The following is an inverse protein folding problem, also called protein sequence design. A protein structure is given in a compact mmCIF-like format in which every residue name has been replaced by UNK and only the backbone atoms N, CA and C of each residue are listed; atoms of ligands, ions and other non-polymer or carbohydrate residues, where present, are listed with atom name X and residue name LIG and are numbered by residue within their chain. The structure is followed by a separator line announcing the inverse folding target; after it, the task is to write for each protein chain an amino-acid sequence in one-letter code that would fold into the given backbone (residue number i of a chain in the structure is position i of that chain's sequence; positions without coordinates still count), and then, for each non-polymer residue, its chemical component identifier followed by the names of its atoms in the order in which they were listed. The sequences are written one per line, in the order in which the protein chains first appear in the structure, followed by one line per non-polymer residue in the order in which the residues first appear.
data_IF_471710341054
#
_entry.id   IF_471710341054
#
_cell.length_a   1.000
_cell.length_b   1.000
_cell.length_c   1.000
_cell.angle_alpha   90.00
_cell.angle_beta   90.00
_cell.angle_gamma   90.00
#
_symmetry.space_group_name_H-M   'P 1'
#
loop_
_entity.id
_entity.type
_entity.pdbx_description
1 polymer ?
#
# COMPACT_ATOMS: atom_id res chain seq x y z
N UNK A 1 37.56 25.73 -16.53
CA UNK A 1 35.92 25.23 -15.90
C UNK A 1 36.56 24.02 -15.10
N UNK A 2 36.43 24.23 -13.89
CA UNK A 2 37.53 23.11 -12.87
C UNK A 2 36.62 21.71 -13.37
N UNK A 3 37.29 20.74 -13.26
CA UNK A 3 36.26 19.32 -13.56
C UNK A 3 35.80 19.26 -11.71
N UNK A 4 34.37 18.86 -12.05
CA UNK A 4 33.77 18.70 -10.65
C UNK A 4 34.46 17.43 -10.27
N UNK A 5 34.30 16.84 -9.13
CA UNK A 5 34.70 16.01 -8.45
C UNK A 5 33.64 14.53 -9.09
N UNK A 6 34.16 13.77 -9.39
CA UNK A 6 33.42 12.20 -10.17
C UNK A 6 32.40 11.89 -9.20
N UNK A 7 32.89 12.04 -8.08
CA UNK A 7 31.89 11.54 -6.56
C UNK A 7 30.38 12.91 -7.19
N UNK A 8 30.58 14.05 -7.08
CA UNK A 8 29.61 14.82 -7.40
C UNK A 8 28.64 14.77 -8.78
N UNK A 9 29.30 14.08 -9.71
CA UNK A 9 28.15 13.72 -11.13
C UNK A 9 27.58 12.00 -10.22
N UNK A 10 28.27 11.04 -10.17
CA UNK A 10 27.58 9.86 -9.50
C UNK A 10 26.30 10.26 -8.37
N UNK A 11 26.56 11.51 -7.69
CA UNK A 11 25.55 11.75 -6.62
C UNK A 11 24.65 12.97 -7.58
N UNK A 12 24.75 13.44 -8.22
CA UNK A 12 23.94 14.30 -9.09
C UNK A 12 22.97 13.16 -10.17
N UNK A 13 23.25 11.98 -10.70
CA UNK A 13 22.99 10.85 -11.87
C UNK A 13 22.34 10.25 -10.64
N UNK A 14 22.49 9.81 -9.29
CA UNK A 14 21.32 9.39 -8.37
C UNK A 14 20.23 10.07 -8.30
N UNK A 15 20.48 10.96 -7.87
CA UNK A 15 19.15 11.81 -7.56
C UNK A 15 18.48 12.14 -8.77
N UNK A 16 19.17 12.29 -10.08
CA UNK A 16 17.96 12.48 -11.19
C UNK A 16 17.36 10.84 -11.70
N UNK A 17 17.80 9.42 -11.47
CA UNK A 17 17.43 8.17 -11.06
C UNK A 17 16.14 8.44 -9.95
N UNK A 18 16.39 8.95 -8.83
CA UNK A 18 15.37 9.03 -8.21
C UNK A 18 14.49 9.74 -8.32
N UNK A 19 14.61 10.34 -8.96
CA UNK A 19 13.21 11.30 -9.78
C UNK A 19 12.63 11.08 -10.82
N UNK A 20 13.17 10.52 -11.52
CA UNK A 20 12.77 9.63 -12.90
C UNK A 20 12.00 8.48 -12.26
N UNK A 21 12.59 8.00 -11.29
CA UNK A 21 11.62 6.50 -10.88
C UNK A 21 10.34 6.91 -10.06
N UNK A 22 10.40 8.16 -9.37
CA UNK A 22 9.30 8.79 -8.73
C UNK A 22 8.17 9.44 -9.87
N UNK A 23 8.46 10.35 -10.46
CA UNK A 23 7.70 10.44 -11.99
C UNK A 23 6.95 9.42 -12.24
N UNK A 24 8.15 8.46 -12.99
CA UNK A 24 7.43 7.12 -13.27
C UNK A 24 6.40 6.38 -12.71
N UNK A 25 6.37 6.53 -11.37
CA UNK A 25 5.32 5.73 -10.42
C UNK A 25 4.45 6.90 -10.46
N UNK A 26 4.21 8.18 -10.16
CA UNK A 26 3.17 9.49 -9.96
C UNK A 26 2.24 8.35 -11.57
N UNK A 27 3.19 8.56 -12.66
CA UNK A 27 2.32 8.67 -13.64
C UNK A 27 1.74 6.67 -13.88
N UNK A 28 1.94 6.11 -13.34
CA UNK A 28 1.74 4.86 -13.25
C UNK A 28 0.82 4.58 -12.58
N UNK A 29 0.32 5.62 -11.36
CA UNK A 29 -0.51 5.60 -10.27
C UNK A 29 -1.83 6.39 -10.92
N UNK A 30 -1.63 7.65 -11.10
CA UNK A 30 -2.57 8.37 -12.37
C UNK A 30 -3.30 7.26 -13.48
N UNK A 31 -2.51 6.58 -14.08
CA UNK A 31 -3.22 5.58 -15.32
C UNK A 31 -4.10 4.79 -14.51
N UNK A 32 -3.51 3.99 -13.44
CA UNK A 32 -4.62 3.28 -12.55
C UNK A 32 -5.30 3.60 -12.11
N UNK A 33 -6.00 5.02 -11.54
CA UNK A 33 -6.61 5.62 -10.97
C UNK A 33 -8.10 6.16 -12.59
N UNK A 34 -7.08 6.68 -13.64
CA UNK A 34 -7.94 7.42 -14.44
C UNK A 34 -8.87 5.52 -15.48
N UNK A 35 -7.87 4.35 -15.41
CA UNK A 35 -8.25 3.23 -15.66
C UNK A 35 -9.94 3.06 -14.39
N UNK A 36 -9.15 2.87 -13.49
CA UNK A 36 -10.20 2.83 -12.69
C UNK A 36 -11.38 3.41 -12.89
N UNK A 37 -11.22 4.76 -12.67
CA UNK A 37 -12.38 5.75 -12.60
C UNK A 37 -13.60 5.20 -14.00
N UNK A 38 -13.07 5.22 -15.02
CA UNK A 38 -13.48 4.57 -16.37
C UNK A 38 -14.51 3.43 -16.10
N UNK A 39 -13.68 2.08 -15.53
CA UNK A 39 -13.94 1.26 -15.29
C UNK A 39 -14.74 0.57 -14.57
N UNK A 40 -15.86 1.44 -13.98
CA UNK A 40 -16.90 1.27 -12.99
C UNK A 40 -17.69 -0.19 -13.17
N UNK A 41 -17.10 -0.86 -14.66
CA UNK A 41 -18.03 -2.03 -14.92
C UNK A 41 -17.01 -3.12 -15.48
N UNK A 42 -15.50 -2.99 -15.39
CA UNK A 42 -15.07 -3.76 -15.62
C UNK A 42 -13.42 -4.52 -15.06
N UNK A 43 -14.37 -5.30 -14.02
CA UNK A 43 -13.41 -6.40 -13.01
C UNK A 43 -12.87 -7.27 -13.88
N UNK A 44 -11.66 -7.85 -13.93
CA UNK A 44 -11.70 -9.06 -14.37
C UNK A 44 -11.83 -9.91 -13.18
N UNK A 45 -12.70 -10.74 -12.95
CA UNK A 45 -13.24 -11.43 -11.77
C UNK A 45 -12.57 -12.83 -12.30
N UNK A 46 -11.30 -13.26 -11.23
CA UNK A 46 -11.04 -14.46 -11.12
C UNK A 46 -10.64 -15.21 -9.78
N UNK A 47 -11.62 -16.81 -9.19
CA UNK A 47 -11.16 -17.06 -8.39
C UNK A 47 -9.47 -17.30 -7.72
N UNK A 48 -8.84 -16.50 -6.62
CA UNK A 48 -7.67 -16.62 -6.32
C UNK A 48 -7.69 -16.88 -4.90
N UNK A 49 -6.45 -17.43 -4.73
CA UNK A 49 -5.75 -18.09 -3.56
C UNK A 49 -5.53 -16.59 -2.83
N UNK A 50 -5.63 -15.91 -1.76
CA UNK A 50 -5.44 -14.37 -0.75
C UNK A 50 -4.55 -14.93 -0.35
N UNK A 51 -4.46 -16.38 0.09
CA UNK A 51 -3.11 -16.72 0.75
C UNK A 51 -1.78 -16.50 0.14
N UNK A 52 -1.90 -17.39 -0.64
CA UNK A 52 -0.93 -17.37 -1.65
C UNK A 52 -0.42 -15.88 -2.34
N UNK A 53 -1.21 -15.11 -2.60
CA UNK A 53 -1.16 -13.99 -3.12
C UNK A 53 -0.82 -12.79 -2.22
N UNK A 54 -1.06 -12.98 -0.89
CA UNK A 54 -0.04 -12.65 0.57
C UNK A 54 1.31 -12.70 0.56
N UNK A 55 1.44 -14.04 0.88
CA UNK A 55 2.92 -14.55 0.60
C UNK A 55 3.66 -13.94 -0.56
N UNK A 56 3.34 -14.10 -1.89
CA UNK A 56 4.24 -13.33 -3.10
C UNK A 56 3.76 -11.72 -2.52
N UNK A 57 3.38 -10.83 -1.90
CA UNK A 57 3.68 -9.28 -1.80
C UNK A 57 4.27 -9.52 -0.85
N UNK A 58 4.20 -10.09 0.51
CA UNK A 58 5.30 -10.00 1.43
C UNK A 58 6.78 -10.48 0.96
N UNK A 59 7.02 -11.77 0.02
CA UNK A 59 8.18 -12.06 -0.27
C UNK A 59 8.94 -11.05 -1.05
N UNK A 60 8.02 -10.18 -1.95
CA UNK A 60 8.47 -9.01 -2.50
C UNK A 60 8.60 -7.66 -1.98
N UNK A 61 7.97 -7.70 -0.86
CA UNK A 61 8.59 -6.39 0.12
C UNK A 61 9.45 -6.31 1.29
N UNK A 62 9.67 -7.72 1.86
CA UNK A 62 10.78 -8.24 2.77
C UNK A 62 11.94 -7.60 2.30
N UNK A 63 12.76 -7.29 1.39
CA UNK A 63 13.79 -6.62 1.60
C UNK A 63 14.00 -5.30 1.75
N UNK A 64 12.60 -4.75 1.57
CA UNK A 64 12.32 -3.21 1.80
C UNK A 64 12.36 -2.89 3.37
N UNK A 65 11.45 -4.39 3.90
CA UNK A 65 11.38 -4.06 5.48
C UNK A 65 12.61 -4.29 6.09
N UNK A 66 13.47 -5.07 5.61
CA UNK A 66 14.60 -5.82 6.31
C UNK A 66 15.53 -4.26 6.17
N UNK A 67 15.75 -3.59 4.91
CA UNK A 67 16.29 -3.01 4.96
C UNK A 67 15.93 -1.52 6.07
N UNK A 68 14.56 -1.45 6.24
CA UNK A 68 14.22 -0.50 7.35
C UNK A 68 13.93 -1.27 8.65
N UNK A 69 14.80 -2.37 8.80
CA UNK A 69 14.83 -2.73 10.28
C UNK A 69 13.06 -3.07 10.76
N UNK A 70 12.33 -3.52 9.90
CA UNK A 70 11.25 -3.71 9.95
C UNK A 70 10.88 -5.12 10.24
N UNK A 71 9.79 -5.71 11.29
CA UNK A 71 9.52 -7.00 11.09
C UNK A 71 8.12 -6.93 10.93
N UNK A 72 8.18 -8.37 9.68
CA UNK A 72 7.41 -8.33 9.12
C UNK A 72 6.69 -9.71 8.85
N UNK A 73 5.55 -9.45 9.39
CA UNK A 73 4.80 -11.54 10.09
C UNK A 73 3.20 -11.23 9.30
N UNK A 74 3.33 -12.40 8.62
CA UNK A 74 2.05 -12.89 8.39
C UNK A 74 1.45 -14.23 9.09
N UNK A 75 0.28 -13.72 9.47
CA UNK A 75 -0.51 -14.43 10.20
C UNK A 75 -2.52 -15.19 9.15
N UNK A 76 -2.29 -16.24 9.06
CA UNK A 76 -3.40 -16.57 8.22
C UNK A 76 -4.16 -17.63 9.14
N UNK A 77 -5.32 -17.13 9.09
CA UNK A 77 -6.25 -18.42 10.17
C UNK A 77 -6.63 -19.70 9.58
N UNK A 78 -7.02 -19.15 8.22
CA UNK A 78 -7.93 -20.62 7.16
C UNK A 78 -7.60 -20.38 5.78
N UNK A 79 -7.19 -21.19 5.10
CA UNK A 79 -7.29 -20.92 3.56
C UNK A 79 -8.26 -20.31 3.08
N UNK A 80 -8.16 -19.13 2.24
CA UNK A 80 -9.12 -18.09 1.68
C UNK A 80 -9.11 -18.17 0.42
N UNK A 81 -10.14 -18.33 -0.74
CA UNK A 81 -10.20 -17.63 -2.12
C UNK A 81 -11.34 -17.17 -1.74
N UNK A 82 -11.08 -16.27 -2.96
CA UNK A 82 -12.30 -15.36 -3.64
C UNK A 82 -12.22 -14.94 -4.57
N UNK A 83 -13.32 -14.26 -4.94
CA UNK A 83 -13.37 -14.35 -6.81
C UNK A 83 -13.42 -12.32 -6.71
N UNK A 84 -12.26 -12.26 -7.25
CA UNK A 84 -11.31 -10.76 -7.12
C UNK A 84 -10.55 -10.31 -8.56
N UNK A 85 -10.34 -9.24 -8.45
CA UNK A 85 -9.22 -8.66 -9.66
C UNK A 85 -8.47 -9.24 -9.04
N UNK A 86 -7.49 -9.90 -9.35
CA UNK A 86 -5.97 -10.16 -8.94
C UNK A 86 -5.18 -8.69 -8.97
N UNK A 87 -5.10 -8.08 -9.98
CA UNK A 87 -4.32 -6.88 -10.63
C UNK A 87 -4.73 -6.31 -9.08
N UNK A 88 -6.03 -5.40 -9.60
CA UNK A 88 -6.47 -4.40 -8.16
C UNK A 88 -6.22 -4.44 -7.25
N UNK A 89 -6.02 -5.63 -6.67
CA UNK A 89 -6.04 -6.79 -5.13
C UNK A 89 -4.93 -6.49 -4.86
N UNK A 90 -4.18 -7.43 -5.55
CA UNK A 90 -2.70 -7.01 -5.27
C UNK A 90 -1.63 -5.73 -5.01
N UNK A 91 -2.73 -4.54 -6.10
CA UNK A 91 -1.98 -3.45 -6.18
C UNK A 91 -2.63 -2.52 -4.51
N UNK A 92 -3.56 -3.14 -3.82
CA UNK A 92 -4.21 -2.21 -2.89
C UNK A 92 -3.74 -2.74 -2.07
N UNK A 93 -3.85 -4.24 -1.58
CA UNK A 93 -2.69 -5.01 -0.34
C UNK A 93 -1.34 -4.05 -0.86
N UNK A 94 -0.51 -4.38 -1.79
CA UNK A 94 0.76 -3.59 -1.70
C UNK A 94 1.02 -2.50 -1.01
N UNK A 95 0.32 -1.65 -1.43
CA UNK A 95 0.60 -0.09 -1.13
C UNK A 95 0.19 -0.09 0.34
N UNK A 96 -1.37 -1.10 0.79
CA UNK A 96 -1.46 -0.83 2.70
C UNK A 96 0.14 -1.42 3.26
N UNK A 97 0.15 -2.51 2.77
CA UNK A 97 1.68 -2.68 3.42
C UNK A 97 2.87 -2.21 3.10
N UNK A 98 3.01 -2.07 1.72
CA UNK A 98 3.94 -0.72 1.45
C UNK A 98 4.06 0.30 2.57
N UNK A 99 2.99 1.06 3.09
CA UNK A 99 2.96 2.03 3.84
C UNK A 99 3.45 1.41 5.32
N UNK A 100 2.91 0.55 5.49
CA UNK A 100 3.09 0.39 7.46
C UNK A 100 4.37 -0.16 7.18
N UNK A 101 5.25 -0.32 6.07
CA UNK A 101 6.80 -0.76 6.27
C UNK A 101 7.47 1.06 6.38
N UNK A 102 7.06 1.31 5.45
CA UNK A 102 7.61 3.12 5.41
C UNK A 102 7.43 3.68 6.11
N UNK A 103 6.13 4.06 7.11
CA UNK A 103 5.76 4.94 7.63
C UNK A 103 6.12 4.28 9.06
N UNK A 104 6.92 2.88 9.61
CA UNK A 104 7.62 2.46 10.60
C UNK A 104 8.35 3.09 11.20
N UNK A 105 8.80 2.95 12.37
CA UNK A 105 9.80 3.30 13.14
C UNK A 105 11.14 1.84 13.09
N UNK A 106 12.40 2.57 13.59
CA UNK A 106 13.63 1.21 13.20
C UNK A 106 13.13 1.09 14.74
N UNK A 107 13.36 -0.75 14.16
CA UNK A 107 12.85 -1.81 15.03
C UNK A 107 11.46 -2.39 15.39
N UNK A 108 10.97 -1.37 14.23
CA UNK A 108 9.29 -1.45 14.40
C UNK A 108 8.99 -3.06 13.66
N UNK A 109 7.57 -2.73 13.71
CA UNK A 109 6.61 -4.09 12.99
C UNK A 109 5.49 -4.58 12.29
N UNK A 110 5.65 -4.78 10.82
CA UNK A 110 3.92 -4.90 10.37
C UNK A 110 3.66 -6.26 10.26
N UNK A 111 2.22 -6.72 11.08
CA UNK A 111 1.52 -7.84 10.89
C UNK A 111 0.39 -7.52 9.91
N UNK A 112 0.53 -8.47 9.54
CA UNK A 112 -0.72 -8.79 8.08
C UNK A 112 -1.62 -9.80 9.08
N UNK A 113 -2.57 -9.64 9.03
CA UNK A 113 -3.44 -10.85 9.51
C UNK A 113 -5.00 -11.13 8.54
N UNK A 114 -4.59 -12.43 7.91
CA UNK A 114 -5.89 -12.93 6.67
C UNK A 114 -6.83 -13.73 7.33
N UNK A 115 -8.35 -13.58 7.66
CA UNK A 115 -9.04 -14.14 8.18
C UNK A 115 -10.07 -14.84 7.04
N UNK A 116 -11.28 -15.14 7.53
CA UNK A 116 -13.01 -15.29 6.81
C UNK A 116 -13.85 -15.52 7.52
N UNK A 117 -15.00 -15.30 7.34
CA UNK A 117 -16.07 -16.15 7.94
C UNK A 117 -17.13 -17.02 6.18
N UNK A 118 -18.47 -16.33 6.22
CA UNK A 118 -19.15 -17.36 5.23
C UNK A 118 -19.44 -16.56 3.95
N UNK A 119 -19.05 -15.38 4.39
CA UNK A 119 -19.34 -14.56 3.22
C UNK A 119 -18.48 -13.30 2.97
N UNK A 120 -17.38 -13.28 3.54
CA UNK A 120 -16.21 -12.30 3.73
C UNK A 120 -15.10 -12.38 3.72
N UNK A 121 -13.84 -11.67 3.64
CA UNK A 121 -12.66 -12.31 3.97
C UNK A 121 -12.38 -10.68 4.71
N UNK A 122 -11.45 -10.82 5.63
CA UNK A 122 -10.75 -9.51 6.16
C UNK A 122 -9.21 -9.89 6.24
N UNK A 123 -8.83 -8.87 5.66
CA UNK A 123 -7.25 -8.54 5.44
C UNK A 123 -6.94 -7.21 6.58
N UNK A 124 -6.42 -7.38 7.67
CA UNK A 124 -5.91 -6.54 8.54
C UNK A 124 -4.52 -6.36 8.61
N UNK A 125 -4.26 -4.98 8.53
CA UNK A 125 -2.86 -4.44 8.17
C UNK A 125 -2.61 -3.78 9.55
N UNK A 126 -1.87 -4.23 10.50
CA UNK A 126 -1.40 -3.75 11.28
C UNK A 126 0.24 -3.20 11.44
N UNK A 127 0.86 -1.49 11.95
CA UNK A 127 1.94 -1.47 12.47
C UNK A 127 1.78 -0.68 13.39
N UNK A 128 3.74 -0.82 13.99
CA UNK A 128 4.23 -0.27 15.62
C UNK A 128 4.43 1.30 14.62
N UNK A 129 4.24 1.73 13.64
CA UNK A 129 4.83 3.11 12.95
C UNK A 129 4.45 4.53 14.09
N UNK A 130 4.40 5.43 12.97
CA UNK A 130 4.19 7.00 13.14
C UNK A 130 3.09 7.15 13.63
N UNK A 131 2.35 6.67 13.38
CA UNK A 131 0.86 6.93 13.18
C UNK A 131 0.14 7.77 12.15
N UNK A 132 -0.80 7.88 12.19
CA UNK A 132 -1.85 9.46 11.96
C UNK A 132 -2.33 10.12 12.57
N UNK A 133 -2.23 11.37 12.22
CA UNK A 133 -2.88 12.62 13.50
C UNK A 133 -4.36 12.96 13.20
N UNK A 134 -5.25 12.48 13.82
CA UNK A 134 -6.53 12.80 13.91
C UNK A 134 -7.55 13.61 12.97
N UNK A 135 -6.90 14.62 12.69
CA UNK A 135 -7.48 15.51 12.24
C UNK A 135 -6.86 15.37 9.96
N UNK A 136 -5.97 14.50 10.22
CA UNK A 136 -5.53 13.95 8.98
C UNK A 136 -6.76 12.73 8.61
N UNK A 137 -7.28 11.78 9.43
CA UNK A 137 -7.39 10.64 9.28
C UNK A 137 -8.77 10.41 8.21
N UNK A 138 -9.19 11.91 7.59
CA UNK A 138 -10.94 11.93 7.11
C UNK A 138 -10.11 12.17 5.83
N UNK A 139 -8.83 12.58 5.60
CA UNK A 139 -7.89 12.94 4.44
C UNK A 139 -7.27 12.25 3.74
N UNK A 140 -6.95 11.15 4.55
CA UNK A 140 -5.45 10.07 4.09
C UNK A 140 -5.77 9.52 2.84
N UNK A 141 -7.49 9.60 1.93
CA UNK A 141 -7.95 8.88 0.92
C UNK A 141 -7.82 9.72 -0.30
N UNK A 142 -7.87 11.13 -0.22
CA UNK A 142 -7.78 11.97 -1.08
C UNK A 142 -6.43 11.72 -1.97
N UNK A 143 -6.82 12.28 -3.38
CA UNK A 143 -5.70 12.11 -4.12
C UNK A 143 -5.01 13.49 -3.60
N UNK A 144 -3.27 12.89 -3.68
CA UNK A 144 -2.23 13.67 -3.78
C UNK A 144 -2.26 13.70 -2.32
N UNK A 145 -3.06 13.48 -1.18
CA UNK A 145 -2.71 14.45 0.24
C UNK A 145 -1.83 13.67 0.80
N UNK A 146 -1.09 14.11 1.59
CA UNK A 146 0.10 13.97 2.47
C UNK A 146 -0.06 14.91 3.71
N UNK A 147 0.25 13.47 5.33
CA UNK A 147 -0.10 14.57 6.47
C UNK A 147 1.41 15.44 6.48
N UNK A 148 2.49 15.44 6.05
CA UNK A 148 3.79 15.93 5.89
C UNK A 148 4.10 16.11 4.65
N UNK A 149 4.29 17.67 4.48
CA UNK A 149 4.80 17.98 3.00
C UNK A 149 6.45 17.55 3.33
N UNK A 150 6.88 17.91 4.25
CA UNK A 150 8.29 18.20 4.44
C UNK A 150 9.34 17.30 4.45
N UNK A 151 8.89 16.47 5.29
CA UNK A 151 9.64 14.96 5.61
C UNK A 151 9.05 14.07 4.94
N UNK A 152 8.27 14.49 3.64
CA UNK A 152 7.84 13.03 3.00
C UNK A 152 8.52 13.32 1.39
N UNK A 153 8.98 14.25 1.21
CA UNK A 153 10.13 14.13 0.00
C UNK A 153 11.26 13.04 -0.03
N UNK A 154 11.96 13.06 1.44
CA UNK A 154 12.90 11.74 1.52
C UNK A 154 11.65 10.19 1.68
N UNK A 155 10.99 10.21 1.91
CA UNK A 155 10.13 8.79 2.30
C UNK A 155 9.59 8.62 0.75
N UNK A 156 9.74 9.58 -0.65
CA UNK A 156 8.90 9.26 -1.42
C UNK A 156 7.55 8.35 -1.71
N UNK A 157 6.33 9.30 -1.33
CA UNK A 157 5.41 8.86 -1.86
C UNK A 157 4.01 9.79 -2.85
N UNK A 158 3.64 8.72 -3.30
CA UNK A 158 3.20 9.76 -4.27
C UNK A 158 1.72 10.87 -4.16
N UNK A 159 1.23 9.96 -2.48
CA UNK A 159 0.04 10.45 -1.85
C UNK A 159 -1.49 9.87 -2.62
N UNK A 160 -0.92 8.63 -3.63
CA UNK A 160 -2.32 7.96 -4.60
C UNK A 160 -2.94 6.93 -4.29
N UNK A 161 -1.67 6.32 -3.30
CA UNK A 161 -1.74 4.84 -2.92
C UNK A 161 -2.75 4.39 -2.41
N UNK A 162 -3.40 4.97 -1.22
CA UNK A 162 -4.35 4.95 -0.31
C UNK A 162 -5.96 5.43 -0.86
N UNK A 163 -5.53 6.27 -2.13
CA UNK A 163 -6.94 6.28 -3.13
C UNK A 163 -7.32 5.51 -4.13
N UNK A 164 -6.44 4.50 -4.63
CA UNK A 164 -5.93 3.78 -5.00
C UNK A 164 -6.59 2.22 -4.40
N UNK A 165 -6.19 2.40 -3.14
CA UNK A 165 -6.57 1.22 -2.19
C UNK A 165 -8.21 1.17 -2.13
N UNK A 166 -8.62 2.42 -1.70
CA UNK A 166 -9.85 2.42 -1.32
C UNK A 166 -10.87 2.33 -2.97
N UNK A 167 -10.51 3.03 -3.58
CA UNK A 167 -11.70 2.84 -5.25
C UNK A 167 -11.50 0.80 -5.34
N UNK A 168 -10.19 0.67 -5.17
CA UNK A 168 -9.80 -0.84 -5.40
C UNK A 168 -11.39 -1.56 -4.67
N UNK A 169 -10.91 -1.43 -3.69
CA UNK A 169 -11.85 -2.28 -2.71
C UNK A 169 -13.21 -1.91 -2.54
N UNK A 170 -13.56 -0.66 -2.93
CA UNK A 170 -14.70 -0.35 -2.93
C UNK A 170 -15.55 -0.95 -4.18
N UNK A 171 -14.99 -1.19 -5.32
CA UNK A 171 -15.08 -1.54 -7.14
C UNK A 171 -15.54 -3.44 -6.45
N UNK A 172 -14.65 -3.93 -5.67
CA UNK A 172 -15.56 -5.26 -4.90
C UNK A 172 -15.56 -4.88 -3.95
N UNK A 173 -16.65 -4.29 -3.95
CA UNK A 173 -18.40 -3.82 -3.00
C UNK A 173 -17.70 -4.14 -1.52
N UNK A 174 -16.32 -3.61 -1.40
CA UNK A 174 -15.87 -4.22 0.04
C UNK A 174 -15.78 -3.05 0.90
N UNK A 175 -14.86 -3.04 1.96
CA UNK A 175 -15.22 -1.87 2.98
C UNK A 175 -13.64 -1.85 3.50
N UNK A 176 -13.03 -0.26 3.46
CA UNK A 176 -11.53 0.10 4.37
C UNK A 176 -12.26 0.65 5.33
N UNK A 177 -11.77 0.21 6.42
CA UNK A 177 -11.40 1.53 8.03
C UNK A 177 -10.23 1.64 8.48
N UNK A 178 -9.53 2.47 8.71
CA UNK A 178 -8.39 2.78 9.50
C UNK A 178 -9.04 3.39 11.21
N UNK A 179 -7.76 3.00 12.01
CA UNK A 179 -7.88 3.34 12.88
C UNK A 179 -6.35 3.62 13.36
N UNK A 180 -5.90 4.83 13.75
CA UNK A 180 -4.30 5.21 14.22
C UNK A 180 -4.44 6.16 15.40
N UNK A 181 -3.36 6.00 16.10
CA UNK A 181 -3.24 7.35 16.98
C UNK A 181 -1.67 7.55 16.62
N UNK A 182 -1.41 9.00 17.05
CA UNK A 182 -0.07 9.48 16.51
C UNK A 182 1.00 8.92 17.42
N UNK A 183 1.80 8.85 16.89
CA UNK A 183 3.13 7.92 17.72
C UNK A 183 3.01 6.26 18.16
N UNK A 184 1.56 5.75 18.13
CA UNK A 184 1.39 4.65 18.40
C UNK A 184 1.65 3.58 16.98
N UNK A 185 0.77 4.26 16.03
CA UNK A 185 0.91 3.13 14.79
C UNK A 185 -0.66 2.96 13.98
N UNK A 186 -0.77 2.20 13.26
CA UNK A 186 -1.97 2.37 12.48
C UNK A 186 -2.39 1.21 12.05
N UNK A 187 -3.49 0.85 12.10
CA UNK A 187 -4.84 -0.70 11.66
C UNK A 187 -5.22 -0.15 10.70
N UNK A 188 -5.25 -0.76 9.57
CA UNK A 188 -6.36 -0.97 8.32
C UNK A 188 -7.18 -2.27 8.51
N UNK A 189 -8.12 -1.86 8.23
CA UNK A 189 -9.33 -3.25 8.43
C UNK A 189 -9.84 -3.28 6.43
N UNK A 190 -9.38 -3.85 5.74
CA UNK A 190 -10.10 -4.57 5.04
C UNK A 190 -10.88 -5.45 4.79
N UNK A 191 -12.28 -5.05 4.42
CA UNK A 191 -13.59 -6.50 4.32
C UNK A 191 -13.67 -5.86 2.37
N UNK A 192 -13.92 -7.64 2.06
CA UNK A 192 -13.85 -8.10 0.59
C UNK A 192 -15.03 -9.03 0.69
N UNK A 193 -15.77 -9.15 0.05
CA UNK A 193 -17.05 -10.45 0.03
C UNK A 193 -16.18 -11.60 -0.84
N UNK A 194 -16.38 -13.17 -0.55
CA UNK A 194 -15.39 -13.89 -1.04
C UNK A 194 -16.26 -14.11 -2.75
N UNK A 195 -17.60 -14.20 -2.79
CA UNK A 195 -18.04 -14.01 -3.79
C UNK A 195 -18.20 -12.94 -4.99
N UNK A 196 -18.14 -12.27 -6.06
CA UNK A 196 -18.36 -11.60 -6.36
C UNK A 196 -19.76 -11.34 -6.86
N UNK A 197 -20.95 -10.73 -6.66
CA UNK A 197 -21.84 -10.46 -7.46
C UNK A 197 -22.44 -9.45 -8.03
N UNK A 198 -22.38 -9.29 -9.46
CA UNK A 198 -22.38 -8.39 -10.57
C UNK A 198 -23.30 -7.62 -10.35
#
# INVERSE_FOLDING_TARGET
MEDAPIELYKEFMGDIGNEVDRETKIINDLLSLVKMDKAAGDLNITNININELLEQILKRLRPIADKQKVELVLESFRPVSADVDEVKITLAFTNLIENAIKYNKEDGWVHVSLNADHQYFYLKVEDSGIGIPEDSLEHIYERFYRVDKSHSREIGGTGLGLAITRNAVLMHRGAIKVFSTEGEGTIFNVRIPLKYIS
#
